data_IF_222317450541
#
_entry.id   IF_222317450541
#
_cell.length_a   1.000
_cell.length_b   1.000
_cell.length_c   1.000
_cell.angle_alpha   90.00
_cell.angle_beta   90.00
_cell.angle_gamma   90.00
#
_symmetry.space_group_name_H-M   'P 1'
#
loop_
_entity.id
_entity.type
_entity.pdbx_description
1 polymer ?
#
# COMPACT_ATOMS: atom_id res chain seq x y z
N UNK A 1 17.74 16.43 1.14
CA UNK A 1 17.19 15.29 -0.19
C UNK A 1 16.34 13.92 0.26
N UNK A 2 15.15 13.90 -0.54
CA UNK A 2 14.16 12.46 -0.24
C UNK A 2 14.63 11.53 -0.79
N UNK A 3 14.64 10.26 -0.03
CA UNK A 3 15.46 8.82 -0.74
C UNK A 3 14.08 8.81 -1.46
N UNK A 4 14.16 8.88 -2.78
CA UNK A 4 13.84 8.22 -3.92
C UNK A 4 12.97 7.01 -3.72
N UNK A 5 12.04 6.40 -3.80
CA UNK A 5 11.81 4.37 -3.72
C UNK A 5 12.52 4.26 -5.21
N UNK A 6 13.31 3.71 -5.23
CA UNK A 6 13.38 2.96 -6.62
C UNK A 6 12.77 1.90 -6.91
N UNK A 7 11.71 2.04 -7.77
CA UNK A 7 11.00 1.25 -8.24
C UNK A 7 11.58 0.78 -9.62
N UNK A 8 12.07 -0.48 -9.89
CA UNK A 8 12.29 -1.04 -11.16
C UNK A 8 11.41 -1.74 -11.84
N UNK A 9 10.93 -2.11 -12.54
CA UNK A 9 10.36 -2.91 -13.76
C UNK A 9 11.16 -3.70 -14.12
N UNK A 10 10.69 -5.23 -13.98
CA UNK A 10 10.86 -6.42 -14.76
C UNK A 10 10.53 -7.76 -15.33
N UNK A 11 10.97 -8.34 -16.00
CA UNK A 11 10.23 -10.14 -16.32
C UNK A 11 10.72 -10.94 -15.51
N UNK A 12 9.74 -11.32 -15.04
CA UNK A 12 10.61 -12.67 -14.46
C UNK A 12 10.01 -13.99 -15.07
N UNK A 13 11.23 -14.89 -15.67
CA UNK A 13 11.13 -16.06 -16.46
C UNK A 13 11.25 -17.40 -15.54
N UNK A 14 10.11 -18.09 -15.56
CA UNK A 14 10.44 -19.77 -15.02
C UNK A 14 11.14 -20.70 -15.75
N UNK A 15 12.36 -20.83 -15.80
CA UNK A 15 12.96 -21.56 -16.47
C UNK A 15 12.51 -23.44 -16.78
N UNK A 16 11.27 -23.81 -16.12
CA UNK A 16 11.54 -24.59 -16.63
C UNK A 16 9.68 -24.79 -18.21
N UNK A 17 9.11 -23.48 -18.21
CA UNK A 17 8.57 -23.72 -19.01
C UNK A 17 8.48 -21.96 -20.16
N UNK A 18 9.24 -22.39 -21.10
CA UNK A 18 9.12 -21.28 -22.41
C UNK A 18 7.72 -20.73 -22.24
N UNK A 19 6.86 -20.30 -21.57
CA UNK A 19 5.45 -19.61 -21.52
C UNK A 19 5.53 -18.31 -22.08
N UNK A 20 6.40 -17.56 -22.15
CA UNK A 20 6.17 -16.09 -21.78
C UNK A 20 6.74 -15.39 -20.37
N UNK A 21 7.22 -14.38 -20.45
CA UNK A 21 7.91 -13.88 -18.97
C UNK A 21 6.69 -13.47 -18.47
N UNK A 22 6.20 -13.79 -16.84
CA UNK A 22 5.25 -12.83 -16.06
C UNK A 22 5.72 -11.63 -15.57
N UNK A 23 4.79 -10.70 -15.91
CA UNK A 23 5.77 -9.12 -15.49
C UNK A 23 5.63 -8.70 -14.33
N UNK A 24 6.65 -8.77 -13.82
CA UNK A 24 6.89 -7.70 -12.20
C UNK A 24 7.11 -6.84 -11.89
N UNK A 25 7.29 -6.11 -10.53
CA UNK A 25 7.15 -5.15 -10.23
C UNK A 25 8.67 -5.43 -9.20
N UNK A 26 9.99 -5.10 -8.92
CA UNK A 26 10.91 -5.06 -7.98
C UNK A 26 10.33 -4.00 -7.12
N UNK A 27 10.70 -4.18 -5.50
CA UNK A 27 10.36 -3.08 -4.55
C UNK A 27 11.76 -3.10 -3.75
N UNK A 28 12.92 -2.30 -3.45
CA UNK A 28 13.65 -2.47 -2.23
C UNK A 28 12.68 -1.84 -0.76
N UNK A 29 13.00 -2.54 0.13
CA UNK A 29 12.66 -2.43 1.04
C UNK A 29 13.15 -1.43 2.14
N UNK A 30 14.75 -1.36 2.03
CA UNK A 30 15.60 -0.41 2.92
C UNK A 30 15.29 1.19 3.08
N UNK A 31 14.72 1.51 1.88
CA UNK A 31 14.47 3.06 1.51
C UNK A 31 12.71 3.74 2.39
N UNK A 32 12.58 2.82 2.57
CA UNK A 32 11.16 3.01 4.33
C UNK A 32 12.00 2.94 5.36
N UNK A 33 12.27 4.00 5.54
CA UNK A 33 12.54 4.68 6.65
C UNK A 33 11.40 4.30 8.03
N UNK A 34 11.34 3.27 8.91
CA UNK A 34 9.91 2.75 9.50
C UNK A 34 9.44 1.80 9.57
N UNK A 35 10.02 0.48 8.69
CA UNK A 35 9.29 -0.80 8.77
C UNK A 35 10.47 -1.83 9.49
N UNK A 36 9.64 -1.90 10.84
CA UNK A 36 10.30 -3.05 11.79
C UNK A 36 10.63 -4.60 11.40
N UNK A 37 10.13 -4.80 10.08
CA UNK A 37 9.81 -6.37 9.37
C UNK A 37 10.92 -6.33 8.07
N UNK A 38 11.40 -7.27 8.07
CA UNK A 38 12.32 -8.03 7.29
C UNK A 38 11.64 -7.96 6.01
N UNK A 39 12.02 -7.83 4.57
CA UNK A 39 11.22 -8.20 3.41
C UNK A 39 10.33 -10.00 3.39
N UNK A 40 11.51 -10.99 4.33
CA UNK A 40 10.94 -12.01 4.54
C UNK A 40 9.43 -11.98 5.46
N UNK A 41 9.48 -11.61 6.13
CA UNK A 41 7.86 -11.45 6.92
C UNK A 41 7.16 -10.64 6.31
N UNK A 42 7.67 -9.73 5.89
CA UNK A 42 6.45 -8.92 4.74
C UNK A 42 6.10 -9.85 3.77
N UNK A 43 6.91 -10.47 2.89
CA UNK A 43 6.40 -11.83 2.10
C UNK A 43 5.66 -12.93 2.51
N UNK A 44 6.04 -13.71 3.69
CA UNK A 44 4.83 -14.15 4.52
C UNK A 44 3.45 -13.91 4.84
N UNK A 45 3.54 -12.48 5.40
CA UNK A 45 2.22 -12.03 5.50
C UNK A 45 1.29 -11.12 4.42
N UNK A 46 1.98 -10.72 3.53
CA UNK A 46 1.37 -10.55 2.29
C UNK A 46 0.56 -11.83 1.38
N UNK A 47 1.79 -12.96 1.36
CA UNK A 47 1.17 -14.50 0.77
C UNK A 47 0.09 -14.70 1.29
N UNK A 48 -0.09 -14.52 2.88
CA UNK A 48 -1.54 -15.37 3.31
C UNK A 48 -2.96 -14.59 3.16
N UNK A 49 -2.72 -13.21 2.59
CA UNK A 49 -4.13 -12.19 2.53
C UNK A 49 -4.19 -11.78 0.52
N UNK A 50 -3.25 -12.10 0.05
CA UNK A 50 -3.40 -12.22 -1.12
C UNK A 50 -4.39 -12.50 -2.27
N UNK A 51 -5.01 -10.88 -2.52
CA UNK A 51 -6.52 -11.59 -3.17
C UNK A 51 -6.79 -10.55 -4.61
N UNK A 52 -7.86 -9.92 -4.94
CA UNK A 52 -8.09 -9.21 -5.87
C UNK A 52 -7.80 -7.98 -5.41
N UNK A 53 -7.60 -7.43 -4.29
CA UNK A 53 -7.41 -6.04 -3.50
C UNK A 53 -6.41 -5.98 -2.83
N UNK A 54 -5.34 -6.98 -2.54
CA UNK A 54 -3.88 -7.05 -2.01
C UNK A 54 -3.22 -7.45 -2.55
N UNK A 55 -2.23 -7.05 -3.24
CA UNK A 55 -0.94 -7.00 -4.16
C UNK A 55 -0.12 -7.93 -3.75
N UNK A 56 0.12 -9.43 -4.67
CA UNK A 56 0.64 -10.27 -4.37
C UNK A 56 2.03 -10.58 -4.45
N UNK A 57 3.02 -10.94 -3.95
CA UNK A 57 4.06 -11.05 -3.86
C UNK A 57 4.55 -12.45 -4.63
N UNK A 58 5.95 -12.60 -5.32
CA UNK A 58 5.75 -13.64 -5.96
C UNK A 58 7.30 -14.23 -5.43
N UNK A 59 8.40 -13.08 -4.72
CA UNK A 59 9.65 -13.87 -4.28
C UNK A 59 9.99 -12.67 -3.49
N UNK A 60 10.59 -13.01 -2.83
CA UNK A 60 11.90 -12.01 -1.87
C UNK A 60 13.39 -12.30 -2.15
N UNK A 61 14.02 -11.49 -1.74
CA UNK A 61 15.29 -11.77 -2.20
C UNK A 61 16.52 -10.69 -1.06
N UNK A 62 17.42 -11.00 -0.11
CA UNK A 62 18.12 -10.32 0.45
C UNK A 62 19.24 -9.61 -0.44
N UNK A 63 19.44 -8.95 -1.22
CA UNK A 63 21.05 -8.46 -1.69
C UNK A 63 22.19 -7.94 -0.67
N UNK A 64 22.72 -8.80 -0.10
CA UNK A 64 24.24 -8.55 0.80
C UNK A 64 25.08 -7.24 -0.25
N UNK A 65 25.10 -6.59 0.47
CA UNK A 65 26.28 -5.90 -0.50
C UNK A 65 27.63 -6.21 0.01
N UNK A 66 28.84 -6.06 -0.76
CA UNK A 66 30.20 -6.55 -0.54
C UNK A 66 30.61 -5.82 0.44
N UNK A 67 31.22 -6.58 1.24
CA UNK A 67 32.25 -6.12 2.29
C UNK A 67 33.16 -5.67 1.74
N UNK A 68 33.52 -4.30 2.40
CA UNK A 68 35.37 -3.11 2.21
C UNK A 68 35.20 -2.68 3.66
N UNK A 69 36.86 -2.23 3.71
CA UNK A 69 37.39 -2.43 4.97
C UNK A 69 36.94 -1.73 6.31
N UNK A 70 37.38 -1.97 7.32
CA UNK A 70 36.85 -1.73 9.09
C UNK A 70 36.96 -0.05 9.10
N UNK A 71 37.30 0.73 8.34
CA UNK A 71 37.49 1.60 9.03
C UNK A 71 35.81 2.66 8.60
N UNK A 72 34.61 2.21 8.25
CA UNK A 72 32.79 2.60 7.62
C UNK A 72 32.62 3.35 9.17
N UNK A 73 32.14 4.68 9.07
CA UNK A 73 31.51 5.06 9.71
C UNK A 73 30.37 4.66 10.09
N UNK A 74 29.07 4.70 10.92
CA UNK A 74 28.16 3.91 11.75
C UNK A 74 27.07 3.94 10.75
N UNK A 75 26.94 5.22 9.91
CA UNK A 75 25.82 5.31 8.96
C UNK A 75 26.20 4.41 7.77
N UNK A 76 27.44 4.66 7.27
CA UNK A 76 27.84 3.88 6.20
C UNK A 76 27.97 2.20 6.89
N UNK A 77 28.04 1.46 7.94
CA UNK A 77 27.69 0.75 8.49
C UNK A 77 26.24 0.41 8.05
N UNK A 78 25.00 1.31 8.70
CA UNK A 78 23.95 1.02 8.16
C UNK A 78 23.70 0.74 7.00
N UNK A 79 24.27 1.67 5.86
CA UNK A 79 23.66 1.21 4.43
C UNK A 79 24.53 0.18 4.04
N UNK A 80 25.60 -0.55 4.12
CA UNK A 80 26.05 -1.95 4.27
C UNK A 80 25.33 -3.15 5.11
N UNK A 81 23.99 -2.90 5.47
CA UNK A 81 23.91 -3.74 6.30
C UNK A 81 23.02 -5.12 5.23
N UNK A 82 23.39 -4.58 3.32
CA UNK A 82 22.19 -5.17 2.33
C UNK A 82 20.71 -5.14 2.57
N UNK A 83 20.26 -5.35 1.39
CA UNK A 83 18.75 -4.59 1.14
C UNK A 83 17.92 -6.16 0.91
N UNK A 84 16.72 -5.45 1.37
CA UNK A 84 15.79 -6.75 1.12
C UNK A 84 15.12 -6.14 0.02
N UNK A 85 14.95 -7.16 -1.13
CA UNK A 85 13.87 -6.86 -2.57
C UNK A 85 12.36 -7.89 -2.03
N UNK A 86 11.40 -6.98 -2.34
CA UNK A 86 10.17 -7.91 -2.85
C UNK A 86 9.86 -7.89 -4.05
N UNK A 87 9.28 -8.75 -5.00
CA UNK A 87 8.75 -8.94 -6.02
C UNK A 87 7.72 -8.90 -6.01
N UNK A 88 6.71 -8.51 -6.90
CA UNK A 88 4.53 -8.50 -6.86
C UNK A 88 4.58 -8.86 -7.88
N UNK A 89 3.46 -8.54 -8.50
CA UNK A 89 2.81 -8.57 -9.34
C UNK A 89 2.46 -7.14 -10.15
N UNK A 90 3.11 -7.30 -11.48
CA UNK A 90 3.56 -6.08 -12.03
C UNK A 90 1.51 -5.13 -11.52
N UNK A 91 2.96 -3.58 -11.55
CA UNK A 91 1.82 -2.65 -11.13
C UNK A 91 2.20 -1.40 -11.69
N UNK A 92 1.48 -0.48 -12.21
CA UNK A 92 1.41 0.36 -13.02
C UNK A 92 2.51 1.70 -12.35
N UNK A 93 1.63 2.11 -10.93
CA UNK A 93 2.56 2.94 -10.44
C UNK A 93 1.51 2.89 -8.65
N UNK A 94 2.99 3.33 -7.53
CA UNK A 94 2.55 3.83 -6.51
C UNK A 94 1.14 4.49 -6.39
N UNK A 95 0.15 4.39 -5.25
CA UNK A 95 -0.92 5.82 -5.24
C UNK A 95 0.07 7.43 -5.39
N UNK A 96 1.77 7.13 -4.65
CA UNK A 96 2.34 8.78 -4.40
C UNK A 96 2.63 8.94 -5.77
N UNK A 97 3.09 7.91 -6.47
CA UNK A 97 4.04 8.63 -7.54
C UNK A 97 2.59 8.91 -8.60
N UNK A 98 1.77 8.25 -8.59
CA UNK A 98 0.13 8.69 -9.24
C UNK A 98 -0.15 10.08 -9.20
N UNK A 99 -0.03 11.13 -7.99
CA UNK A 99 -0.67 11.90 -7.60
C UNK A 99 0.63 12.97 -7.99
N UNK A 100 1.60 12.49 -7.89
CA UNK A 100 3.06 13.30 -8.23
C UNK A 100 2.29 13.31 -9.51
N UNK A 101 2.42 12.74 -10.54
CA UNK A 101 2.78 12.60 -11.72
C UNK A 101 1.51 13.62 -12.78
N UNK A 102 0.28 13.27 -11.93
CA UNK A 102 -0.91 14.14 -12.08
C UNK A 102 -0.53 15.57 -11.86
N UNK A 103 0.12 15.97 -10.97
CA UNK A 103 0.56 17.61 -10.64
C UNK A 103 1.49 17.59 -11.72
N UNK A 104 1.75 16.97 -11.99
CA UNK A 104 2.98 17.19 -13.15
C UNK A 104 2.72 17.41 -14.47
N UNK A 105 1.32 16.76 -14.62
CA UNK A 105 0.73 16.59 -16.04
C UNK A 105 1.40 15.45 -17.06
N UNK A 106 1.90 14.68 -16.27
CA UNK A 106 2.68 13.39 -16.74
C UNK A 106 1.86 12.17 -17.47
N UNK A 107 0.70 12.09 -16.80
CA UNK A 107 -0.40 11.06 -16.83
C UNK A 107 -1.21 11.59 -18.41
N UNK A 108 -0.98 10.60 -19.00
CA UNK A 108 -2.26 10.64 -20.32
C UNK A 108 -3.20 10.75 -20.45
N UNK A 109 -3.39 9.71 -19.48
CA UNK A 109 -4.84 9.80 -19.42
C UNK A 109 -5.37 10.12 -17.89
N UNK A 110 -5.45 11.41 -17.51
CA UNK A 110 -5.79 11.83 -16.10
C UNK A 110 -7.51 11.22 -15.41
N UNK A 111 -7.89 10.87 -16.59
CA UNK A 111 -9.99 10.33 -16.53
C UNK A 111 -9.63 8.64 -15.97
N UNK A 112 -8.27 8.21 -16.23
CA UNK A 112 -7.94 6.88 -15.84
C UNK A 112 -8.45 6.26 -14.60
N UNK A 113 -7.82 6.89 -13.42
CA UNK A 113 -8.58 7.30 -12.15
C UNK A 113 -9.28 8.76 -12.06
N UNK A 114 -10.03 9.00 -11.99
CA UNK A 114 -10.87 9.78 -11.84
C UNK A 114 -10.84 10.33 -9.87
N UNK A 115 -9.29 10.47 -9.90
CA UNK A 115 -8.78 11.21 -8.32
C UNK A 115 -9.09 12.40 -7.88
N UNK A 116 -8.96 13.20 -9.28
CA UNK A 116 -8.73 14.11 -9.21
C UNK A 116 -9.82 15.26 -9.76
N UNK A 117 -11.15 14.68 -9.53
CA UNK A 117 -12.12 15.62 -10.21
C UNK A 117 -13.41 15.32 -8.89
N UNK A 118 -13.58 16.64 -7.86
CA UNK A 118 -14.36 16.62 -6.67
C UNK A 118 -15.88 16.20 -7.18
N UNK A 119 -16.15 16.11 -8.56
CA UNK A 119 -17.45 15.65 -8.77
C UNK A 119 -17.75 14.35 -9.51
N UNK A 120 -16.96 13.62 -9.76
CA UNK A 120 -16.64 12.26 -10.11
C UNK A 120 -16.80 10.92 -8.90
N UNK A 121 -16.39 11.18 -8.25
CA UNK A 121 -16.39 11.10 -6.92
C UNK A 121 -17.23 9.98 -5.99
N UNK A 122 -18.74 10.59 -6.82
CA UNK A 122 -19.88 10.17 -6.72
C UNK A 122 -19.91 8.64 -7.73
N UNK A 123 -18.70 8.77 -8.81
CA UNK A 123 -18.91 7.56 -9.84
C UNK A 123 -19.15 6.47 -9.15
N UNK A 124 -19.80 5.37 -9.78
CA UNK A 124 -19.38 3.88 -9.39
C UNK A 124 -18.32 3.29 -9.13
N UNK A 125 -17.40 4.00 -9.97
CA UNK A 125 -15.52 3.39 -9.79
C UNK A 125 -15.33 3.96 -8.22
N UNK A 126 -15.51 4.84 -7.65
CA UNK A 126 -14.96 5.39 -6.18
C UNK A 126 -16.12 4.80 -5.09
N UNK A 127 -17.41 4.24 -5.55
CA UNK A 127 -18.13 3.54 -4.85
C UNK A 127 -17.77 2.21 -4.40
N UNK A 128 -17.69 1.56 -5.62
CA UNK A 128 -17.03 0.02 -5.84
C UNK A 128 -15.42 0.32 -5.38
N UNK A 129 -14.81 0.65 -5.38
CA UNK A 129 -13.11 0.88 -4.86
C UNK A 129 -13.14 0.88 -3.68
N UNK A 130 -14.01 2.02 -2.87
CA UNK A 130 -13.86 2.18 -1.03
C UNK A 130 -14.78 1.23 -0.74
N UNK A 131 -15.40 0.12 -0.90
CA UNK A 131 -16.52 -0.77 -0.23
C UNK A 131 -15.14 -2.30 -0.94
N UNK A 132 -14.65 -2.34 -1.65
CA UNK A 132 -13.84 -2.99 -1.99
C UNK A 132 -12.37 -3.04 -1.17
N UNK A 133 -11.89 -2.08 -1.22
CA UNK A 133 -10.79 -1.78 0.04
C UNK A 133 -11.30 -2.22 1.66
N UNK A 134 -12.17 -1.57 1.68
CA UNK A 134 -12.94 -1.94 2.84
C UNK A 134 -12.76 -3.42 3.39
N UNK A 135 -13.52 -4.15 2.43
CA UNK A 135 -13.69 -5.40 2.36
C UNK A 135 -11.98 -6.10 2.23
N UNK A 136 -11.18 -6.00 1.85
CA UNK A 136 -9.77 -6.20 1.80
C UNK A 136 -9.01 -6.25 3.31
N UNK A 137 -9.51 -4.57 3.85
CA UNK A 137 -9.25 -4.56 5.47
C UNK A 137 -9.74 -5.49 6.15
N UNK A 138 -10.90 -5.84 6.18
CA UNK A 138 -11.92 -6.50 7.07
C UNK A 138 -10.96 -8.20 6.62
N UNK A 139 -10.71 -8.35 5.57
CA UNK A 139 -9.94 -9.67 5.26
C UNK A 139 -8.65 -9.80 5.94
N UNK A 140 -7.50 -8.61 5.70
CA UNK A 140 -6.37 -8.63 6.42
C UNK A 140 -6.57 -8.77 8.09
N UNK A 141 -7.69 -8.50 8.67
CA UNK A 141 -8.34 -8.52 10.32
C UNK A 141 -8.45 -9.75 10.20
N UNK A 142 -9.41 -10.55 9.20
CA UNK A 142 -9.91 -11.94 9.42
C UNK A 142 -8.90 -12.68 9.34
N UNK A 143 -7.68 -12.61 8.90
CA UNK A 143 -6.29 -13.38 8.18
C UNK A 143 -5.54 -13.22 9.72
N UNK A 144 -5.82 -12.53 11.37
CA UNK A 144 -5.09 -11.98 12.37
C UNK A 144 -4.31 -11.36 12.14
N UNK A 145 -4.47 -10.31 10.94
CA UNK A 145 -2.85 -9.69 10.60
C UNK A 145 -3.88 -7.74 10.54
N UNK A 146 -2.89 -6.73 10.41
CA UNK A 146 -3.20 -5.38 10.47
C UNK A 146 -2.16 -4.87 9.38
N UNK A 147 -3.07 -4.07 9.18
CA UNK A 147 -1.58 -2.70 7.99
C UNK A 147 -1.24 -1.78 8.75
N UNK A 148 -1.50 -1.13 9.52
CA UNK A 148 -0.79 -0.28 10.54
C UNK A 148 -0.03 0.57 9.59
N UNK A 149 -0.32 1.58 8.60
CA UNK A 149 0.04 2.32 7.85
C UNK A 149 -0.96 3.01 6.79
N UNK A 150 -2.36 2.66 6.90
CA UNK A 150 -3.11 3.19 5.76
C UNK A 150 -3.39 4.54 5.26
N UNK A 151 -2.83 5.30 6.05
CA UNK A 151 -2.86 6.55 5.72
C UNK A 151 -2.23 7.27 4.87
N UNK A 152 -0.82 6.40 4.66
CA UNK A 152 0.26 6.61 2.99
C UNK A 152 -0.13 6.91 1.89
N UNK A 153 -0.10 6.93 1.03
CA UNK A 153 -0.07 6.47 -0.29
C UNK A 153 0.74 5.42 -0.89
N UNK A 154 1.38 5.54 -0.44
CA UNK A 154 2.97 4.46 -0.50
C UNK A 154 2.29 2.93 -0.55
N UNK A 155 1.48 2.74 0.77
CA UNK A 155 0.65 1.25 0.73
C UNK A 155 -0.35 1.41 -0.12
N UNK A 156 -0.63 2.04 -1.05
CA UNK A 156 -1.72 1.86 -2.50
C UNK A 156 -1.03 1.68 -3.62
N UNK A 157 -1.56 0.56 -4.65
CA UNK A 157 -0.48 0.90 -6.11
C UNK A 157 -1.72 0.44 -6.73
N UNK A 158 -1.90 0.87 -7.64
CA UNK A 158 -2.15 1.20 -8.67
C UNK A 158 -2.13 0.02 -10.28
N UNK A 159 -2.99 -1.24 -10.30
CA UNK A 159 -2.99 -2.05 -11.40
C UNK A 159 -4.11 -1.97 -12.65
N UNK A 160 -3.91 -1.72 -13.26
CA UNK A 160 -5.13 -1.19 -14.45
C UNK A 160 -5.95 -0.15 -14.45
N UNK A 161 -6.75 -0.41 -13.66
CA UNK A 161 -8.58 0.15 -13.24
C UNK A 161 -8.44 -0.13 -11.84
N UNK A 162 -7.69 -1.12 -11.01
CA UNK A 162 -7.77 -1.14 -9.64
C UNK A 162 -7.09 -0.14 -8.75
N UNK A 163 -7.24 -0.21 -7.46
CA UNK A 163 -6.41 0.43 -6.62
C UNK A 163 -6.40 -0.80 -5.74
N UNK A 164 -4.82 -1.16 -5.31
CA UNK A 164 -4.63 -2.32 -3.93
C UNK A 164 -3.98 -2.20 -3.05
N UNK A 165 -3.85 -3.06 -1.96
CA UNK A 165 -3.34 -3.03 -1.03
C UNK A 165 -1.89 -3.44 -0.74
N UNK A 166 -0.93 -3.16 -0.30
CA UNK A 166 0.09 -3.79 0.28
C UNK A 166 0.91 -3.67 1.11
N UNK A 167 1.76 -3.86 1.58
CA UNK A 167 3.19 -3.37 2.85
C UNK A 167 1.96 -3.88 4.11
N UNK A 168 1.65 -5.54 4.38
CA UNK A 168 0.49 -5.44 5.54
C UNK A 168 1.65 -5.37 7.01
N UNK A 169 1.40 -4.86 7.75
CA UNK A 169 2.46 -3.95 8.85
C UNK A 169 2.56 -5.43 9.95
N UNK A 170 1.78 -6.59 10.31
CA UNK A 170 2.18 -7.57 11.07
C UNK A 170 0.97 -8.32 11.26
N UNK A 171 1.61 -9.04 12.68
CA UNK A 171 0.14 -9.69 13.24
C UNK A 171 -0.48 -9.23 14.61
N UNK A 172 -1.24 -9.89 14.50
CA UNK A 172 -2.87 -8.88 15.47
C UNK A 172 -2.34 -9.82 16.73
N UNK A 173 -2.29 -11.73 16.66
CA UNK A 173 -2.18 -12.03 17.85
C UNK A 173 -1.23 -12.17 18.78
N UNK A 174 0.10 -11.40 18.09
CA UNK A 174 1.38 -11.00 19.49
C UNK A 174 0.63 -9.53 20.06
N UNK A 175 -0.45 -9.29 19.88
CA UNK A 175 -0.89 -7.50 20.22
C UNK A 175 -2.31 -7.88 21.69
N UNK A 176 -1.65 -7.19 22.70
CA UNK A 176 -2.94 -7.22 23.65
C UNK A 176 -3.94 -6.57 23.09
N UNK A 177 -3.99 -5.30 22.64
CA UNK A 177 -4.82 -4.14 21.81
C UNK A 177 -5.19 -4.69 20.45
N UNK A 178 -5.28 -5.77 19.98
CA UNK A 178 -5.83 -6.06 18.39
C UNK A 178 -6.85 -5.36 18.29
N UNK A 179 -7.77 -5.14 18.75
CA UNK A 179 -9.71 -4.35 18.76
C UNK A 179 -9.17 -2.79 18.50
N UNK A 180 -7.97 -2.23 18.93
CA UNK A 180 -7.71 -1.34 18.53
C UNK A 180 -6.85 -0.53 17.39
N UNK A 181 -6.33 -2.25 17.07
CA UNK A 181 -5.27 -2.04 15.61
C UNK A 181 -5.98 -2.03 14.54
N UNK A 182 -7.18 -3.10 14.69
CA UNK A 182 -8.19 -2.98 13.70
C UNK A 182 -8.98 -1.54 13.56
N UNK A 183 -9.59 -0.53 14.66
CA UNK A 183 -10.13 0.65 14.53
C UNK A 183 -8.99 1.28 13.81
N UNK A 184 -7.81 1.61 14.39
CA UNK A 184 -6.45 2.30 13.87
C UNK A 184 -6.37 2.22 12.48
N UNK A 185 -6.60 0.63 11.55
CA UNK A 185 -6.61 0.73 9.96
C UNK A 185 -7.62 1.41 9.58
N UNK A 186 -9.00 1.59 10.04
CA UNK A 186 -10.09 2.30 9.07
C UNK A 186 -10.15 3.57 9.72
N UNK A 187 -9.47 3.99 10.51
CA UNK A 187 -9.26 5.30 10.92
C UNK A 187 -8.03 5.54 9.91
N UNK A 188 -7.07 5.59 9.45
CA UNK A 188 -6.12 5.80 9.19
C UNK A 188 -6.11 5.67 7.34
N UNK A 189 -7.75 4.88 7.03
CA UNK A 189 -8.13 4.29 6.03
C UNK A 189 -8.73 5.52 5.66
N UNK A 190 -10.07 6.12 6.16
CA UNK A 190 -10.55 7.26 6.37
C UNK A 190 -9.76 8.89 5.91
N UNK A 191 -8.22 9.00 6.90
CA UNK A 191 -7.66 9.27 6.55
C UNK A 191 -6.94 9.92 5.05
N UNK A 192 -6.84 8.41 4.55
CA UNK A 192 -6.54 8.48 2.97
C UNK A 192 -7.55 9.55 1.93
N UNK A 193 -8.95 8.64 2.08
CA UNK A 193 -10.01 8.81 1.52
C UNK A 193 -10.39 10.70 2.02
N UNK A 194 -10.05 11.42 3.27
CA UNK A 194 -10.23 12.78 3.00
C UNK A 194 -9.63 13.23 1.84
N UNK A 195 -8.41 12.82 1.68
CA UNK A 195 -7.47 13.30 0.78
C UNK A 195 -7.70 13.23 -0.70
N UNK A 196 -8.28 12.25 -0.86
CA UNK A 196 -8.87 11.53 -2.23
C UNK A 196 -10.20 12.19 -3.02
N UNK A 197 -11.22 12.16 -1.50
CA UNK A 197 -12.45 12.80 -2.03
C UNK A 197 -11.88 14.64 -1.55
N UNK A 198 -11.08 14.48 -1.40
CA UNK A 198 -11.17 16.89 -0.98
C UNK A 198 -11.96 17.04 -2.17
N UNK A 199 -12.74 18.23 -1.54
CA UNK A 199 -13.74 18.93 -2.15
C UNK A 199 -13.05 19.99 -3.25
N UNK A 200 -14.00 20.25 -4.29
CA UNK A 200 -13.45 20.95 -5.28
C UNK A 200 -14.74 22.46 -4.26
N UNK A 201 -15.30 22.20 -3.66
CA UNK A 201 -16.59 23.31 -3.15
C UNK A 201 -16.06 23.38 -1.86
N UNK A 202 -16.22 24.66 -1.15
CA UNK A 202 -15.98 24.77 0.70
C UNK A 202 -17.00 23.70 1.18
N UNK A 203 -17.90 23.34 0.88
CA UNK A 203 -19.06 22.28 1.54
C UNK A 203 -19.37 21.14 0.76
N UNK A 204 -19.18 19.84 1.44
CA UNK A 204 -19.72 18.57 0.88
C UNK A 204 -20.16 17.57 1.83
N UNK A 205 -21.59 17.81 2.18
CA UNK A 205 -21.84 17.60 3.45
C UNK A 205 -22.16 15.62 3.56
N UNK A 206 -22.66 15.37 2.48
CA UNK A 206 -22.43 13.82 2.09
C UNK A 206 -21.47 13.40 2.40
N UNK A 207 -20.00 13.68 1.81
CA UNK A 207 -18.65 12.81 1.80
C UNK A 207 -18.41 13.34 3.71
N UNK A 208 -18.50 14.39 4.08
CA UNK A 208 -18.70 14.51 5.40
C UNK A 208 -18.90 13.69 6.29
N UNK A 209 -20.52 13.47 5.97
CA UNK A 209 -21.42 12.67 6.52
C UNK A 209 -20.33 10.89 6.86
N UNK A 210 -20.41 10.79 5.65
CA UNK A 210 -19.68 9.23 4.67
C UNK A 210 -18.44 8.96 6.38
N UNK A 211 -17.52 9.96 5.43
CA UNK A 211 -16.20 10.00 6.38
C UNK A 211 -16.26 9.56 7.80
N UNK A 212 -17.64 10.19 8.71
CA UNK A 212 -17.92 10.53 9.97
C UNK A 212 -18.30 8.99 10.27
N UNK A 213 -19.03 8.30 9.11
CA UNK A 213 -19.07 7.21 9.69
C UNK A 213 -18.03 6.14 10.65
N UNK A 214 -16.24 6.25 9.91
CA UNK A 214 -15.51 5.79 10.71
C UNK A 214 -15.30 6.39 12.01
N UNK A 215 -14.80 7.34 13.03
CA UNK A 215 -15.00 7.68 13.41
C UNK A 215 -16.34 7.77 14.40
N UNK A 216 -17.51 7.75 14.09
CA UNK A 216 -18.53 6.83 14.40
C UNK A 216 -18.56 5.40 15.35
N UNK A 217 -18.37 5.10 14.32
CA UNK A 217 -17.71 3.65 14.49
C UNK A 217 -16.67 3.04 15.62
N UNK A 218 -15.37 3.87 15.08
CA UNK A 218 -14.59 3.79 16.35
C UNK A 218 -15.03 4.22 17.57
N UNK A 219 -15.88 5.14 17.75
CA UNK A 219 -16.37 5.45 19.13
C UNK A 219 -17.29 4.42 19.43
N UNK A 220 -17.99 3.40 19.18
CA UNK A 220 -19.08 2.53 19.46
C UNK A 220 -17.99 1.74 19.29
N UNK A 221 -16.96 1.20 19.72
CA UNK A 221 -16.16 0.17 18.86
C UNK A 221 -16.35 -1.30 18.07
N UNK A 222 -16.86 -0.42 17.55
CA UNK A 222 -17.30 -1.60 16.00
C UNK A 222 -16.19 -1.76 15.02
N UNK A 223 -15.91 -2.52 14.53
CA UNK A 223 -15.26 -2.83 13.19
C UNK A 223 -16.19 -2.56 12.12
N UNK A 224 -16.05 -1.81 10.87
CA UNK A 224 -16.57 -1.19 9.88
C UNK A 224 -17.31 -1.99 9.17
N UNK A 225 -18.49 -2.38 8.68
CA UNK A 225 -19.49 -3.63 8.08
C UNK A 225 -19.89 -1.92 7.09
N UNK A 226 -19.90 -1.90 6.02
CA UNK A 226 -20.89 -1.44 5.25
C UNK A 226 -21.24 -2.45 4.15
#
# INVERSE_FOLDING_TARGET
MLAGNNIMMGELFFKENKQGGIPVTFMNMDAKAGTKLSGEEIFRLDGKVSNKRILRPFKYTFCKQRSFNDECSEAERDMMKGCWTLCYDKFDYTLDEWVLKLQKHEIRDPGKFKLIAGSNCLSDFWHRTIRELIKAIAQIHDCGLFHGSLAGYNNYVVVGDQLKLFNIGGCLESLHDQHSRKIQDFQEFRDTLKMLLAPSFKQWPERDRFLNCFDDAAKLNFCVVF
#
